data_IF_000636177306
#
_entry.id   IF_000636177306
#
_cell.length_a   1.000
_cell.length_b   1.000
_cell.length_c   1.000
_cell.angle_alpha   90.00
_cell.angle_beta   90.00
_cell.angle_gamma   90.00
#
_symmetry.space_group_name_H-M   'P 1'
#
loop_
_entity.id
_entity.type
_entity.pdbx_description
1 polymer ?
#
# COMPACT_ATOMS: atom_id res chain seq x y z
N UNK A 1 -0.50 7.38 22.89
CA UNK A 1 -0.72 5.86 22.32
C UNK A 1 -1.74 5.36 21.14
N UNK A 2 -1.44 4.51 20.51
CA UNK A 2 -2.04 4.88 19.07
C UNK A 2 -3.63 3.79 19.77
N UNK A 3 -4.65 4.16 19.37
CA UNK A 3 -5.66 3.36 19.75
C UNK A 3 -5.91 2.41 18.77
N UNK A 4 -6.41 1.23 18.83
CA UNK A 4 -6.50 0.27 17.86
C UNK A 4 -8.06 -0.32 17.58
N UNK A 5 -8.66 -0.52 16.56
CA UNK A 5 -10.00 -1.01 16.21
C UNK A 5 -10.48 -2.25 15.66
N UNK A 6 -10.90 -3.27 16.24
CA UNK A 6 -11.26 -3.91 15.34
C UNK A 6 -12.16 -4.31 14.21
N UNK A 7 -11.97 -4.36 12.99
CA UNK A 7 -12.57 -4.95 12.02
C UNK A 7 -13.36 -6.18 11.29
N UNK A 8 -14.40 -6.12 11.30
CA UNK A 8 -15.13 -7.57 11.47
C UNK A 8 -15.24 -8.02 12.81
N UNK A 9 -15.10 -9.43 12.95
CA UNK A 9 -14.57 -9.73 14.31
C UNK A 9 -13.54 -10.20 15.07
N UNK A 10 -12.25 -10.17 14.34
CA UNK A 10 -11.52 -10.41 15.11
C UNK A 10 -10.36 -9.71 14.03
N UNK A 11 -9.97 -9.16 13.46
CA UNK A 11 -9.04 -8.49 12.82
C UNK A 11 -8.67 -6.67 13.30
N UNK A 12 -7.66 -6.79 13.82
CA UNK A 12 -7.11 -6.14 14.99
C UNK A 12 -6.09 -5.06 14.30
N UNK A 13 -6.32 -4.01 13.90
CA UNK A 13 -5.84 -2.88 12.75
C UNK A 13 -5.56 -1.62 14.34
N UNK A 14 -4.96 -0.69 13.69
CA UNK A 14 -4.42 0.71 14.68
C UNK A 14 -5.72 1.45 14.04
N UNK A 15 -6.06 2.48 15.06
CA UNK A 15 -7.15 3.61 14.64
C UNK A 15 -7.19 4.09 13.53
N UNK A 16 -5.78 4.57 13.18
CA UNK A 16 -5.46 5.48 11.52
C UNK A 16 -4.18 4.36 11.06
N UNK A 17 -5.15 4.55 9.76
CA UNK A 17 -3.94 3.45 9.02
C UNK A 17 -3.16 4.43 7.77
N UNK A 18 -1.83 4.17 7.31
CA UNK A 18 -1.35 4.71 6.65
C UNK A 18 -1.64 4.39 5.13
N UNK A 19 -1.65 5.30 4.07
CA UNK A 19 -1.92 4.74 2.77
C UNK A 19 -0.83 5.08 2.23
N UNK A 20 -0.55 4.09 1.44
CA UNK A 20 0.98 4.00 0.61
C UNK A 20 0.83 4.65 -0.62
N UNK A 21 0.04 4.83 -1.01
CA UNK A 21 -0.31 4.58 -2.75
C UNK A 21 0.88 5.98 -2.99
N UNK A 22 0.85 7.46 -2.22
CA UNK A 22 1.62 8.53 -2.23
C UNK A 22 3.20 8.58 -3.04
N UNK A 23 3.49 7.02 -2.12
CA UNK A 23 4.91 6.92 -2.52
C UNK A 23 5.78 6.77 -3.97
N UNK A 24 4.68 6.34 -4.60
CA UNK A 24 4.92 5.65 -5.69
C UNK A 24 3.86 5.73 -7.32
N UNK A 25 3.05 6.82 -6.85
CA UNK A 25 2.02 6.58 -7.56
C UNK A 25 0.77 7.78 -7.73
N UNK A 26 0.31 8.82 -8.40
CA UNK A 26 -0.62 9.53 -8.33
C UNK A 26 0.02 11.13 -7.95
N UNK A 27 1.35 10.78 -7.32
CA UNK A 27 1.65 12.58 -6.90
C UNK A 27 2.61 12.60 -7.17
N UNK A 28 2.92 12.99 -8.16
CA UNK A 28 4.47 13.75 -9.09
C UNK A 28 5.41 12.12 -9.28
N UNK A 29 6.34 12.03 -9.11
CA UNK A 29 7.67 11.20 -9.08
C UNK A 29 7.38 10.33 -7.98
N UNK A 30 8.20 9.21 -8.26
CA UNK A 30 8.27 8.32 -7.25
C UNK A 30 8.80 8.53 -6.10
N UNK A 31 8.94 8.59 -4.83
CA UNK A 31 9.66 9.10 -3.75
C UNK A 31 10.65 7.54 -3.42
N UNK A 32 12.00 8.32 -3.16
CA UNK A 32 13.24 7.36 -3.29
C UNK A 32 13.22 6.07 -2.32
N UNK A 33 13.11 5.16 -2.40
CA UNK A 33 13.30 3.11 -1.68
C UNK A 33 13.55 4.09 -0.62
N UNK A 34 14.28 4.12 -0.08
CA UNK A 34 15.33 4.46 0.91
C UNK A 34 14.44 5.10 1.75
N UNK A 35 13.76 6.31 1.63
CA UNK A 35 13.18 7.40 2.37
C UNK A 35 11.79 7.10 2.18
N UNK A 36 11.16 6.39 1.73
CA UNK A 36 10.02 5.88 1.92
C UNK A 36 9.72 4.72 2.45
N UNK A 37 10.36 4.01 2.60
CA UNK A 37 11.10 2.49 3.71
C UNK A 37 11.09 2.80 5.37
N UNK A 38 11.86 4.10 4.97
CA UNK A 38 12.31 5.11 6.25
C UNK A 38 11.34 5.42 7.10
N UNK A 39 10.34 5.97 6.14
CA UNK A 39 8.86 6.75 6.75
C UNK A 39 7.66 5.82 6.96
N UNK A 40 7.90 4.61 5.89
CA UNK A 40 6.90 3.04 6.63
C UNK A 40 7.31 2.94 8.24
N UNK A 41 8.18 2.25 8.51
CA UNK A 41 8.97 2.28 9.40
C UNK A 41 8.74 2.79 10.37
N UNK A 42 8.65 4.24 10.66
CA UNK A 42 8.60 5.42 11.35
C UNK A 42 7.15 5.14 11.55
N UNK A 43 6.13 5.06 10.97
CA UNK A 43 5.02 5.00 11.04
C UNK A 43 4.79 3.66 11.96
N UNK A 44 5.30 2.83 11.50
CA UNK A 44 5.21 1.38 12.35
C UNK A 44 5.57 1.63 14.13
N UNK A 45 7.09 2.33 14.58
CA UNK A 45 7.21 2.92 15.67
C UNK A 45 6.37 3.98 16.29
N UNK A 46 5.50 4.20 15.41
CA UNK A 46 4.70 5.64 15.93
C UNK A 46 3.13 4.59 16.51
N UNK A 47 3.30 3.02 16.15
CA UNK A 47 1.95 2.56 16.85
C UNK A 47 1.40 2.23 15.13
N UNK A 48 1.68 2.46 14.44
CA UNK A 48 0.50 2.40 13.20
C UNK A 48 0.60 0.92 12.85
N UNK A 49 -0.24 0.11 12.72
CA UNK A 49 -0.53 -1.69 12.22
C UNK A 49 -0.94 -2.13 10.77
N UNK A 50 -1.87 -0.48 10.29
CA UNK A 50 -2.51 -0.96 9.01
C UNK A 50 -2.10 -0.41 7.97
N UNK A 51 -1.50 -0.83 6.87
CA UNK A 51 -0.73 -0.33 5.73
C UNK A 51 -2.37 -0.74 4.54
N UNK A 52 -2.36 0.32 3.68
CA UNK A 52 -3.09 -0.20 2.64
C UNK A 52 -2.11 0.46 1.54
N UNK A 53 -1.94 -0.60 0.38
CA UNK A 53 -1.40 -0.59 -0.95
C UNK A 53 -2.22 -1.12 -2.18
N UNK A 54 -1.70 -1.27 -3.25
CA UNK A 54 -2.62 -1.99 -3.83
C UNK A 54 -1.62 -2.56 -5.10
N UNK A 55 -1.95 -3.33 -6.17
CA UNK A 55 -1.39 -3.94 -7.04
C UNK A 55 -0.87 -2.83 -8.05
N UNK A 56 -1.52 -2.04 -8.26
CA UNK A 56 -1.25 -0.88 -9.79
C UNK A 56 -1.23 0.09 -9.09
N UNK A 57 -0.16 0.38 -7.67
CA UNK A 57 0.07 1.82 -7.08
C UNK A 57 1.38 2.02 -7.41
N UNK A 58 1.76 1.98 -8.96
CA UNK A 58 3.14 2.46 -9.28
C UNK A 58 2.89 2.92 -10.50
N UNK A 59 4.18 2.66 -11.63
CA UNK A 59 4.37 3.12 -13.00
C UNK A 59 3.87 2.24 -14.12
N UNK A 60 3.40 2.69 -15.12
CA UNK A 60 3.26 1.54 -15.97
C UNK A 60 4.16 0.46 -16.41
N UNK A 61 5.36 1.24 -16.63
CA UNK A 61 6.87 0.13 -16.45
C UNK A 61 6.92 -1.00 -15.10
N UNK A 62 6.22 -0.49 -13.85
CA UNK A 62 6.43 -1.38 -12.76
C UNK A 62 5.00 -0.88 -12.16
N UNK A 63 4.46 -1.53 -12.41
CA UNK A 63 2.88 -1.07 -11.40
C UNK A 63 3.46 -1.63 -10.30
N UNK A 64 3.54 -2.79 -10.02
CA UNK A 64 3.55 -3.52 -8.40
C UNK A 64 4.65 -2.97 -7.55
N UNK A 65 5.63 -2.06 -8.01
CA UNK A 65 6.87 -1.15 -6.93
C UNK A 65 5.94 -0.96 -5.51
N UNK A 66 4.99 -0.37 -5.26
CA UNK A 66 4.48 -0.41 -3.66
C UNK A 66 4.16 -1.44 -3.07
N UNK A 67 3.42 -1.97 -3.52
CA UNK A 67 3.43 -3.71 -3.21
C UNK A 67 5.00 -4.28 -2.84
N UNK A 68 5.78 -4.11 -3.52
CA UNK A 68 7.26 -4.86 -3.01
C UNK A 68 7.84 -3.84 -2.23
N UNK A 69 7.33 -2.40 -1.93
CA UNK A 69 8.30 -1.44 -1.31
C UNK A 69 7.52 -1.39 0.08
N UNK A 70 6.41 -2.21 -0.08
CA UNK A 70 5.37 -1.97 1.34
C UNK A 70 6.22 -3.17 2.05
N UNK A 71 6.25 -4.24 1.30
CA UNK A 71 6.62 -5.98 1.67
C UNK A 71 7.96 -5.64 2.30
N UNK A 72 8.89 -5.18 1.29
CA UNK A 72 10.15 -4.52 2.05
C UNK A 72 10.42 -3.67 3.14
N UNK A 73 9.88 -2.72 3.48
CA UNK A 73 9.94 -2.12 4.51
C UNK A 73 9.30 -2.60 6.47
N UNK A 74 8.24 -3.29 5.98
CA UNK A 74 7.44 -4.20 6.66
C UNK A 74 7.98 -5.98 7.26
N UNK A 75 8.92 -6.00 6.22
CA UNK A 75 9.18 -7.64 6.00
C UNK A 75 9.36 -8.41 7.44
N UNK A 76 10.27 -7.85 8.36
CA UNK A 76 10.52 -8.28 9.72
C UNK A 76 9.29 -8.48 10.57
N UNK A 77 8.65 -7.30 10.67
CA UNK A 77 7.57 -7.04 11.30
C UNK A 77 6.50 -7.65 10.81
N UNK A 78 5.92 -8.21 10.35
CA UNK A 78 4.72 -8.51 9.35
C UNK A 78 3.81 -9.26 9.71
N UNK A 79 4.43 -9.94 11.20
CA UNK A 79 3.13 -10.49 12.06
C UNK A 79 2.42 -9.63 12.69
N UNK A 80 3.15 -8.67 13.06
CA UNK A 80 2.72 -7.21 13.68
C UNK A 80 1.87 -6.27 13.05
N UNK A 81 1.55 -6.18 11.63
CA UNK A 81 1.30 -5.44 10.91
C UNK A 81 0.14 -6.10 10.24
N UNK A 82 -0.91 -5.59 9.74
CA UNK A 82 -1.97 -5.64 8.50
C UNK A 82 -1.94 -4.94 7.49
N UNK A 83 -1.52 -5.81 6.10
CA UNK A 83 -1.41 -5.15 4.86
C UNK A 83 -2.63 -5.18 4.34
N UNK A 84 -3.31 -3.73 3.45
CA UNK A 84 -4.52 -4.47 2.91
C UNK A 84 -3.91 -3.93 1.28
N UNK A 85 -4.35 -4.77 0.64
CA UNK A 85 -4.11 -4.45 -0.62
C UNK A 85 -5.14 -4.93 -2.00
N UNK A 86 -5.23 -4.63 -3.11
CA UNK A 86 -6.16 -4.40 -4.21
C UNK A 86 -5.78 -4.67 -5.30
N UNK A 87 -6.75 -6.24 -5.94
CA UNK A 87 -6.06 -6.52 -7.03
C UNK A 87 -7.26 -6.72 -8.73
N UNK A 88 -7.28 -6.91 -9.65
CA UNK A 88 -7.98 -7.55 -10.37
C UNK A 88 -8.18 -5.94 -11.51
N UNK A 89 -6.84 -5.05 -11.13
CA UNK A 89 -6.72 -4.00 -12.02
C UNK A 89 -5.24 -3.63 -12.66
N UNK A 90 -5.12 -3.53 -14.20
CA UNK A 90 -4.06 -3.30 -14.58
C UNK A 90 -4.01 -2.11 -14.81
N UNK A 91 -2.97 -1.13 -15.86
CA UNK A 91 -2.37 -0.50 -16.98
C UNK A 91 -2.80 -0.91 -18.01
N UNK A 92 -3.79 0.27 -18.27
CA UNK A 92 -3.79 0.67 -20.50
C UNK A 92 -2.33 0.53 -20.83
N UNK A 93 -2.43 -0.36 -21.63
CA UNK A 93 -1.10 -0.36 -22.33
C UNK A 93 -0.69 1.27 -23.41
N UNK A 94 -1.52 1.46 -23.76
CA UNK A 94 -1.50 2.35 -24.84
C UNK A 94 -1.40 3.84 -23.77
N UNK A 95 -2.67 4.07 -23.12
CA UNK A 95 -2.98 5.16 -22.16
C UNK A 95 -1.77 5.40 -20.98
N UNK A 96 -1.20 4.24 -20.58
CA UNK A 96 -0.44 4.23 -19.42
C UNK A 96 -1.93 4.70 -18.10
N UNK A 97 -2.58 4.62 -18.19
CA UNK A 97 -3.58 5.04 -16.73
C UNK A 97 -4.53 3.11 -16.57
N UNK A 98 -5.05 3.69 -15.43
CA UNK A 98 -5.41 2.22 -14.93
C UNK A 98 -7.31 2.72 -15.24
N UNK A 99 -7.61 1.86 -16.23
CA UNK A 99 -8.96 2.30 -16.84
C UNK A 99 -10.32 2.04 -15.92
N UNK A 100 -10.86 3.32 -15.99
CA UNK A 100 -12.06 2.91 -15.08
C UNK A 100 -13.31 2.77 -16.07
N UNK A 101 -14.87 2.09 -15.52
CA UNK A 101 -14.55 1.25 -14.49
C UNK A 101 -13.96 -0.35 -14.07
N UNK A 102 -13.73 -0.70 -13.32
CA UNK A 102 -13.61 -1.83 -12.67
C UNK A 102 -13.86 -2.74 -13.27
N UNK A 103 -13.90 -3.36 -14.63
CA UNK A 103 -14.37 -4.52 -15.56
C UNK A 103 -13.51 -5.28 -15.20
N UNK A 104 -12.66 -5.02 -14.69
CA UNK A 104 -10.89 -6.22 -14.72
C UNK A 104 -11.38 -6.95 -13.17
N UNK A 105 -12.32 -6.64 -12.36
CA UNK A 105 -12.42 -7.24 -11.10
C UNK A 105 -13.01 -8.64 -11.75
N UNK A 106 -12.03 -9.48 -11.86
CA UNK A 106 -12.63 -10.87 -11.85
C UNK A 106 -13.07 -11.89 -10.05
N UNK A 107 -14.33 -11.86 -10.29
CA UNK A 107 -14.20 -12.98 -9.24
C UNK A 107 -13.58 -14.39 -9.27
#
# INVERSE_FOLDING_TARGET
>A
MMQMRTLGTDLNVSAVGLGCMGFSHAYGAPTEEAEAVRLIRRAFDLGYTFFDTAEVYGTADDPHVNETLVGKALADVKNHTVIATKFGLRFDQESGKVPLPLVYLKK
#
